data_IF_529766964521
#
_entry.id   IF_529766964521
#
_cell.length_a   1.000
_cell.length_b   1.000
_cell.length_c   1.000
_cell.angle_alpha   90.00
_cell.angle_beta   90.00
_cell.angle_gamma   90.00
#
_symmetry.space_group_name_H-M   'P 1'
#
loop_
_entity.id
_entity.type
_entity.pdbx_description
1 polymer ?
#
# COMPACT_ATOMS: atom_id res chain seq x y z
N UNK A 1 1.90 -26.09 -12.12
CA UNK A 1 1.65 -24.52 -13.32
C UNK A 1 0.87 -23.60 -11.95
N UNK A 2 1.16 -23.82 -10.98
CA UNK A 2 0.58 -22.86 -9.92
C UNK A 2 1.44 -21.70 -9.54
N UNK A 3 2.82 -21.79 -9.77
CA UNK A 3 3.35 -20.83 -9.94
C UNK A 3 3.60 -19.28 -9.65
N UNK A 4 3.29 -18.49 -10.86
CA UNK A 4 3.51 -17.90 -11.69
C UNK A 4 2.74 -17.00 -10.87
N UNK A 5 1.16 -16.84 -10.67
CA UNK A 5 0.16 -16.14 -10.58
C UNK A 5 0.65 -15.66 -9.06
N UNK A 6 0.62 -17.08 -8.34
CA UNK A 6 1.17 -16.79 -6.34
C UNK A 6 1.84 -15.98 -6.68
N UNK A 7 3.17 -16.14 -7.05
CA UNK A 7 4.15 -15.51 -6.95
C UNK A 7 3.95 -13.61 -7.40
N UNK A 8 3.40 -13.05 -8.50
CA UNK A 8 2.70 -11.94 -8.80
C UNK A 8 2.29 -11.64 -7.27
N UNK A 9 1.00 -12.34 -6.84
CA UNK A 9 0.33 -11.97 -5.55
C UNK A 9 1.22 -11.35 -4.21
N UNK A 10 1.93 -12.33 -4.17
CA UNK A 10 2.80 -12.40 -2.85
C UNK A 10 3.73 -11.25 -3.30
N UNK A 11 4.21 -11.02 -4.44
CA UNK A 11 4.95 -9.35 -4.38
C UNK A 11 4.47 -8.50 -4.75
N UNK A 12 3.21 -8.13 -4.85
CA UNK A 12 2.18 -7.39 -5.39
C UNK A 12 2.08 -6.62 -3.21
N UNK A 13 2.25 -7.88 -2.90
CA UNK A 13 0.92 -7.98 -1.50
C UNK A 13 2.54 -7.54 -0.20
N UNK A 14 3.84 -7.94 -0.62
CA UNK A 14 5.07 -7.84 0.30
C UNK A 14 5.16 -5.94 -0.27
N UNK A 15 4.69 -5.86 -1.58
CA UNK A 15 4.98 -4.20 -1.56
C UNK A 15 4.13 -3.44 -0.89
N UNK A 16 2.46 -3.59 -0.88
CA UNK A 16 1.58 -3.07 0.06
C UNK A 16 1.64 -2.93 1.14
N UNK A 17 2.09 -4.11 1.93
CA UNK A 17 2.65 -3.89 3.16
C UNK A 17 3.92 -3.35 3.35
N UNK A 18 4.89 -3.40 2.80
CA UNK A 18 6.08 -2.25 2.90
C UNK A 18 5.57 -0.82 2.73
N UNK A 19 4.96 -0.49 2.26
CA UNK A 19 4.45 0.89 1.94
C UNK A 19 4.06 1.77 3.48
N UNK A 20 3.56 0.37 4.59
CA UNK A 20 2.83 0.80 5.86
C UNK A 20 4.09 0.69 6.84
N UNK A 21 4.99 -0.44 6.90
CA UNK A 21 5.71 -0.97 7.75
C UNK A 21 7.44 -1.03 7.25
N UNK A 22 7.59 -0.58 5.97
CA UNK A 22 9.18 -0.60 5.18
C UNK A 22 10.01 -0.09 6.57
N UNK A 23 9.69 1.03 6.97
CA UNK A 23 10.61 1.63 8.48
C UNK A 23 10.65 1.18 9.24
N UNK A 24 9.98 -0.34 9.97
CA UNK A 24 10.08 -1.17 10.59
C UNK A 24 11.02 -2.33 10.31
N UNK A 25 11.41 -2.26 9.40
CA UNK A 25 12.45 -3.24 8.73
C UNK A 25 14.27 -2.60 8.96
N UNK A 26 15.28 -3.59 9.15
CA UNK A 26 16.43 -3.19 9.36
C UNK A 26 16.93 -2.53 7.53
N UNK A 27 17.77 -1.28 8.33
CA UNK A 27 18.33 -0.63 6.39
C UNK A 27 18.63 -1.56 6.14
N UNK A 28 18.97 -2.92 5.99
CA UNK A 28 19.80 -4.11 5.23
C UNK A 28 18.49 -4.43 4.77
N UNK A 29 17.60 -4.90 5.15
CA UNK A 29 16.14 -5.59 4.76
C UNK A 29 15.07 -4.27 3.80
N UNK A 30 15.68 -3.17 3.55
CA UNK A 30 14.63 -2.42 3.09
C UNK A 30 15.74 -2.19 2.08
N UNK A 31 17.39 -2.27 1.85
CA UNK A 31 17.91 -1.79 0.56
C UNK A 31 17.91 -2.99 -0.08
N UNK A 32 17.48 -4.43 0.34
CA UNK A 32 17.53 -5.49 -0.73
C UNK A 32 15.84 -5.27 -1.22
N UNK A 33 14.75 -5.23 -0.74
CA UNK A 33 13.58 -4.56 -1.20
C UNK A 33 13.43 -3.80 -2.01
N UNK A 34 14.05 -2.61 -1.97
CA UNK A 34 14.21 -1.63 -2.88
C UNK A 34 14.63 -2.28 -3.94
N UNK A 35 15.85 -2.51 -4.16
CA UNK A 35 16.41 -3.02 -5.13
C UNK A 35 16.00 -3.72 -6.01
N UNK A 36 14.91 -4.80 -5.12
CA UNK A 36 14.49 -5.88 -5.94
C UNK A 36 13.23 -5.14 -6.73
N UNK A 37 12.27 -4.43 -5.84
CA UNK A 37 10.96 -3.72 -6.15
C UNK A 37 10.60 -2.48 -7.23
N UNK A 38 11.54 -1.87 -6.53
CA UNK A 38 11.97 -0.07 -7.02
C UNK A 38 12.60 -0.32 -7.91
N UNK A 39 13.93 -0.76 -8.13
CA UNK A 39 14.78 -0.29 -9.19
C UNK A 39 14.75 -1.69 -9.91
N UNK A 40 14.12 -2.77 -9.96
CA UNK A 40 13.86 -4.09 -10.71
C UNK A 40 14.94 -4.78 -11.23
N UNK A 41 15.90 -4.52 -9.75
CA UNK A 41 17.32 -5.64 -9.98
C UNK A 41 16.51 -7.06 -9.87
N UNK A 42 17.37 -8.10 -10.32
CA UNK A 42 17.44 -9.72 -10.36
C UNK A 42 17.93 -9.77 -9.21
N UNK A 43 17.43 -11.05 -8.41
CA UNK A 43 18.53 -11.58 -7.29
C UNK A 43 19.73 -11.57 -7.31
N UNK A 44 20.52 -11.90 -8.48
CA UNK A 44 21.67 -12.12 -9.26
C UNK A 44 22.57 -11.15 -9.09
N UNK A 45 21.97 -9.61 -9.78
CA UNK A 45 22.36 -8.26 -9.77
C UNK A 45 22.41 -7.94 -7.71
N UNK A 46 21.82 -8.14 -7.40
CA UNK A 46 21.56 -7.58 -5.80
C UNK A 46 22.77 -8.51 -5.07
N UNK A 47 22.95 -9.80 -5.22
CA UNK A 47 23.74 -10.69 -5.06
C UNK A 47 25.52 -10.17 -4.85
N UNK A 48 25.91 -9.65 -6.45
CA UNK A 48 26.66 -9.35 -6.96
C UNK A 48 27.36 -7.87 -6.08
N UNK A 49 26.07 -7.05 -5.91
CA UNK A 49 26.14 -5.70 -5.72
C UNK A 49 26.37 -5.92 -4.15
N UNK A 50 26.05 -6.50 -3.44
CA UNK A 50 26.01 -6.65 -2.00
C UNK A 50 27.24 -7.75 -1.39
N UNK A 51 27.67 -8.33 -3.06
CA UNK A 51 29.08 -9.09 -2.01
C UNK A 51 28.39 -10.37 -1.38
N UNK A 52 26.94 -10.71 -1.34
CA UNK A 52 26.39 -12.03 -1.00
C UNK A 52 25.95 -13.06 -1.87
N UNK A 53 25.49 -14.25 -1.44
CA UNK A 53 24.98 -15.28 -2.33
C UNK A 53 23.70 -14.62 -2.78
N UNK A 54 23.28 -15.48 -4.12
CA UNK A 54 21.33 -15.18 -4.29
C UNK A 54 20.55 -16.14 -3.50
N UNK A 55 21.04 -16.85 -2.84
CA UNK A 55 20.56 -17.89 -1.86
C UNK A 55 20.15 -16.93 -0.38
N UNK A 56 20.96 -15.69 -0.38
CA UNK A 56 21.21 -15.05 1.18
C UNK A 56 20.21 -14.06 0.47
N UNK A 57 20.29 -13.29 -0.44
CA UNK A 57 19.43 -12.40 -0.93
C UNK A 57 17.81 -12.58 -1.24
N UNK A 58 17.41 -14.20 -1.31
CA UNK A 58 16.19 -15.03 -1.57
C UNK A 58 15.85 -14.57 -0.21
N UNK A 59 16.55 -15.80 1.14
CA UNK A 59 16.55 -15.32 2.39
C UNK A 59 16.21 -14.50 2.99
N UNK A 60 16.64 -13.51 2.58
CA UNK A 60 16.45 -12.04 3.42
C UNK A 60 15.02 -11.92 2.63
N UNK A 61 14.76 -11.52 1.25
CA UNK A 61 13.36 -10.93 1.11
C UNK A 61 11.89 -11.59 1.80
N UNK A 62 12.40 -12.87 1.81
CA UNK A 62 11.63 -14.10 2.63
C UNK A 62 11.25 -13.36 4.11
N UNK A 63 12.19 -12.99 4.46
CA UNK A 63 12.55 -12.80 5.88
C UNK A 63 11.87 -11.51 6.49
N UNK A 64 11.86 -10.92 5.49
CA UNK A 64 11.34 -9.33 5.25
C UNK A 64 9.76 -9.20 5.52
N UNK A 65 9.72 -10.19 3.98
CA UNK A 65 8.22 -10.29 3.96
C UNK A 65 7.23 -11.29 5.30
N UNK A 66 7.92 -11.95 6.05
CA UNK A 66 7.41 -13.11 7.13
C UNK A 66 7.40 -11.79 8.19
N UNK A 67 8.00 -10.89 8.37
CA UNK A 67 8.15 -9.69 9.18
C UNK A 67 7.04 -8.75 8.93
N UNK A 68 6.80 -8.15 7.59
CA UNK A 68 5.67 -7.38 7.61
C UNK A 68 4.39 -7.78 7.37
N UNK A 69 4.56 -9.38 7.64
CA UNK A 69 2.97 -9.91 7.61
C UNK A 69 2.82 -10.12 9.07
N UNK A 70 3.99 -10.23 9.89
CA UNK A 70 3.29 -10.00 11.72
C UNK A 70 3.44 -8.71 11.97
N UNK A 71 3.73 -7.71 11.47
CA UNK A 71 3.35 -6.19 11.40
C UNK A 71 2.12 -6.13 11.42
N UNK A 72 1.45 -6.65 10.10
CA UNK A 72 -0.20 -6.51 10.15
C UNK A 72 -0.82 -7.62 10.54
N UNK A 73 -0.33 -8.27 11.46
CA UNK A 73 -1.12 -9.49 12.25
C UNK A 73 -1.74 -8.48 13.40
N UNK A 74 -0.40 -7.44 13.98
CA UNK A 74 -0.82 -6.86 15.46
C UNK A 74 -0.96 -5.89 14.92
N UNK A 75 -0.67 -4.69 14.03
CA UNK A 75 -0.82 -3.56 14.04
C UNK A 75 -2.30 -3.29 13.14
N UNK A 76 -2.58 -3.99 12.14
CA UNK A 76 -3.69 -3.89 11.10
C UNK A 76 -3.86 -2.64 10.11
N UNK A 77 -2.75 -1.50 9.84
CA UNK A 77 -3.25 -0.70 9.60
C UNK A 77 -3.54 -0.55 8.25
N UNK A 78 -3.02 -1.65 7.77
CA UNK A 78 -3.56 -2.27 5.76
C UNK A 78 -4.99 -1.81 6.43
N UNK A 79 -5.31 -3.18 6.68
CA UNK A 79 -7.14 -3.32 7.23
C UNK A 79 -8.11 -2.10 7.56
N UNK A 80 -7.11 -1.52 8.14
CA UNK A 80 -8.21 -0.39 8.93
C UNK A 80 -7.85 0.64 7.69
N UNK A 81 -6.99 1.11 6.84
CA UNK A 81 -6.88 1.90 5.86
C UNK A 81 -8.11 1.42 4.93
N UNK A 82 -8.13 0.79 4.01
CA UNK A 82 -8.86 -0.09 3.29
C UNK A 82 -10.69 0.00 3.94
N UNK A 83 -10.77 -0.21 4.83
CA UNK A 83 -11.97 -0.36 5.66
C UNK A 83 -12.43 1.21 5.62
N UNK A 84 -11.74 2.32 5.95
CA UNK A 84 -11.49 3.66 5.93
C UNK A 84 -11.92 4.05 4.12
N UNK A 85 -11.31 3.47 3.25
CA UNK A 85 -11.80 4.12 1.94
C UNK A 85 -12.77 3.13 2.01
N UNK A 86 -13.67 2.05 2.04
CA UNK A 86 -14.63 1.92 1.56
C UNK A 86 -15.73 2.51 2.39
N UNK A 87 -15.34 2.64 3.43
CA UNK A 87 -16.38 3.56 3.74
C UNK A 87 -16.48 5.10 3.68
N UNK A 88 -15.25 5.78 3.32
CA UNK A 88 -15.64 6.44 2.52
C UNK A 88 -16.54 6.97 1.11
N UNK A 89 -16.00 5.94 0.34
CA UNK A 89 -15.89 5.07 -1.61
C UNK A 89 -17.79 5.29 -1.17
N UNK A 90 -18.55 4.38 0.15
CA UNK A 90 -19.54 4.52 -0.12
C UNK A 90 -20.60 5.76 0.79
N UNK A 91 -19.71 6.84 1.49
CA UNK A 91 -20.40 8.03 1.55
C UNK A 91 -20.43 9.21 0.15
N UNK A 92 -18.93 8.94 -0.83
CA UNK A 92 -19.25 9.47 -1.36
C UNK A 92 -20.15 8.97 -2.65
N UNK A 93 -20.36 8.11 -3.18
CA UNK A 93 -21.42 7.07 -3.87
C UNK A 93 -23.01 7.97 -3.21
N UNK A 94 -23.20 7.53 -1.89
CA UNK A 94 -24.67 8.10 -1.29
C UNK A 94 -24.92 10.05 -1.61
N UNK A 95 -23.67 10.45 -1.55
CA UNK A 95 -23.76 11.85 -1.71
C UNK A 95 -23.99 12.35 -3.36
N UNK A 96 -23.15 11.49 -4.02
CA UNK A 96 -23.21 11.49 -5.81
C UNK A 96 -24.97 11.43 -5.62
N UNK A 97 -25.96 10.68 -4.94
CA UNK A 97 -27.11 10.56 -5.32
C UNK A 97 -28.07 11.34 -5.01
N UNK A 98 -27.78 12.16 -3.55
CA UNK A 98 -28.39 12.95 -2.99
C UNK A 98 -28.46 14.40 -3.17
N UNK A 99 -27.12 15.00 -3.86
CA UNK A 99 -26.56 16.51 -3.87
C UNK A 99 -27.46 17.28 -5.01
N UNK A 100 -27.96 16.52 -5.77
CA UNK A 100 -28.94 17.00 -6.67
C UNK A 100 -30.49 17.44 -6.04
N UNK A 101 -30.40 17.26 -4.71
CA UNK A 101 -31.87 17.61 -4.51
C UNK A 101 -31.23 18.64 -3.46
N UNK A 102 -30.29 18.82 -3.03
CA UNK A 102 -29.93 19.97 -2.57
C UNK A 102 -29.85 21.36 -3.02
N UNK A 103 -30.39 22.44 -2.13
CA UNK A 103 -29.53 24.20 -3.25
C UNK A 103 -28.19 24.04 -3.12
N UNK A 104 -27.82 24.89 -3.88
CA UNK A 104 -26.68 24.78 -4.72
C UNK A 104 -25.66 25.40 -3.43
N UNK A 105 -25.98 25.61 -2.66
CA UNK A 105 -25.21 26.76 -1.15
C UNK A 105 -25.03 25.34 -0.10
N UNK A 106 -25.49 24.53 -0.12
CA UNK A 106 -25.41 23.06 1.01
C UNK A 106 -24.62 22.40 -0.30
N UNK A 107 -24.59 22.09 -1.01
CA UNK A 107 -23.74 21.47 -2.11
C UNK A 107 -22.34 21.60 -2.08
N UNK A 108 -22.02 23.42 -2.52
CA UNK A 108 -21.06 23.96 -2.06
C UNK A 108 -20.54 23.61 -0.38
N UNK A 109 -20.97 23.91 0.45
CA UNK A 109 -20.59 23.72 2.03
C UNK A 109 -20.05 22.16 1.86
N UNK A 110 -21.02 20.99 1.65
CA UNK A 110 -20.38 19.77 1.93
C UNK A 110 -19.01 19.35 1.29
N UNK A 111 -19.14 19.63 -0.34
CA UNK A 111 -17.73 19.56 -1.17
C UNK A 111 -16.41 20.51 -0.76
N UNK A 112 -17.02 21.41 0.14
CA UNK A 112 -15.66 21.63 0.97
C UNK A 112 -15.47 20.98 1.33
N UNK A 113 -16.42 20.83 2.54
CA UNK A 113 -16.27 19.99 3.52
C UNK A 113 -15.71 18.24 3.65
N UNK A 114 -15.80 18.03 2.34
CA UNK A 114 -15.04 16.85 1.72
C UNK A 114 -13.69 16.65 1.37
N UNK A 115 -13.76 18.05 0.50
CA UNK A 115 -12.61 17.88 0.31
C UNK A 115 -11.15 18.75 1.31
N UNK A 116 -11.70 19.01 2.38
CA UNK A 116 -10.93 19.26 3.80
C UNK A 116 -10.52 18.51 4.27
N UNK A 117 -11.46 17.48 4.27
CA UNK A 117 -11.10 16.01 4.87
C UNK A 117 -9.87 15.12 4.16
N UNK A 118 -10.38 15.27 2.85
CA UNK A 118 -9.29 14.17 2.17
C UNK A 118 -7.99 14.81 2.24
N UNK A 119 -7.49 16.09 2.29
CA UNK A 119 -6.43 16.84 2.38
C UNK A 119 -5.76 16.81 3.79
N UNK A 120 -6.55 16.06 4.69
CA UNK A 120 -5.59 16.02 5.95
C UNK A 120 -5.20 14.50 6.28
N UNK A 121 -5.60 13.39 5.06
CA UNK A 121 -5.29 12.25 5.16
C UNK A 121 -5.03 11.82 3.50
N UNK A 122 -3.69 12.14 2.81
CA UNK A 122 -3.75 11.77 2.20
C UNK A 122 -3.31 10.19 1.79
N UNK A 123 -3.91 9.59 0.59
CA UNK A 123 -3.74 8.23 0.81
C UNK A 123 -4.12 7.41 1.27
N UNK A 124 -5.16 7.85 2.18
CA UNK A 124 -6.27 6.55 3.35
C UNK A 124 -7.75 7.16 3.19
N UNK A 125 -7.92 8.06 2.38
CA UNK A 125 -9.48 8.61 1.99
C UNK A 125 -9.54 8.11 0.57
N UNK A 126 -8.72 8.58 -0.56
CA UNK A 126 -8.60 8.18 -1.69
C UNK A 126 -7.45 7.85 -1.98
N UNK A 127 -7.19 6.53 -1.89
CA UNK A 127 -6.63 5.47 -3.02
C UNK A 127 -6.80 6.37 -4.35
N UNK A 128 -5.45 7.02 -5.73
CA UNK A 128 -6.22 7.13 -6.49
C UNK A 128 -8.00 6.82 -7.88
N UNK A 129 -8.38 7.35 -7.43
CA UNK A 129 -9.72 7.18 -8.88
C UNK A 129 -9.08 8.19 -9.92
N UNK A 130 -8.55 6.83 -10.19
CA UNK A 130 -7.98 7.09 -11.84
C UNK A 130 -9.04 8.35 -12.82
N UNK A 131 -8.07 8.82 -13.30
CA UNK A 131 -8.68 10.74 -13.91
C UNK A 131 -8.72 9.53 -15.58
#
# INVERSE_FOLDING_TARGET
MSSSADNMNEVTRMGDLYDFYGALLTERQRQIIEMYHVEDWSLSEIAESLSITRQAVHDQLRRAGEQLEQYEAVLQLRAAARAQQEAWSKLMRVWAKVRHELSAASQMEMDAAFASMDRTLPGFIGGEVDA
#
